data_IF_981095097175
#
_entry.id   IF_981095097175
#
_cell.length_a   1.000
_cell.length_b   1.000
_cell.length_c   1.000
_cell.angle_alpha   90.00
_cell.angle_beta   90.00
_cell.angle_gamma   90.00
#
_symmetry.space_group_name_H-M   'P 1'
#
loop_
_entity.id
_entity.type
_entity.pdbx_description
1 polymer ?
#
# COMPACT_ATOMS: atom_id res chain seq x y z
N UNK A 1 -61.25 57.38 11.27
CA UNK A 1 -62.73 56.70 10.73
C UNK A 1 -62.94 57.60 9.52
N UNK A 2 -63.31 55.92 8.48
CA UNK A 2 -64.22 55.67 7.18
C UNK A 2 -63.16 56.50 5.74
N UNK A 3 -62.23 55.61 5.15
CA UNK A 3 -62.83 55.54 3.63
C UNK A 3 -62.53 56.49 2.71
N UNK A 4 -62.31 56.17 1.58
CA UNK A 4 -62.36 54.78 0.50
C UNK A 4 -61.57 55.09 -0.94
N UNK A 5 -60.79 54.62 -1.41
CA UNK A 5 -60.63 54.23 -3.35
C UNK A 5 -60.01 55.14 -4.28
N UNK A 6 -59.57 55.12 -4.62
CA UNK A 6 -58.77 54.81 -5.89
C UNK A 6 -59.21 55.34 -7.51
N UNK A 7 -58.44 56.11 -8.44
CA UNK A 7 -58.98 56.44 -9.72
C UNK A 7 -57.74 56.10 -10.66
N UNK A 8 -58.01 55.62 -11.68
CA UNK A 8 -57.27 54.71 -12.77
C UNK A 8 -57.10 56.30 -14.27
N UNK A 9 -55.98 56.71 -14.50
CA UNK A 9 -56.71 56.86 -16.07
C UNK A 9 -55.48 56.52 -17.20
N UNK A 10 -55.44 56.45 -18.25
CA UNK A 10 -54.52 56.31 -19.22
C UNK A 10 -54.82 56.87 -20.16
N UNK A 11 -53.94 57.70 -20.34
CA UNK A 11 -53.36 58.78 -21.98
C UNK A 11 -52.48 58.42 -22.70
N UNK A 12 -52.98 58.05 -23.64
CA UNK A 12 -51.65 57.82 -25.40
C UNK A 12 -51.14 59.04 -25.74
N UNK A 13 -50.06 59.13 -26.03
CA UNK A 13 -49.64 60.42 -27.12
C UNK A 13 -48.69 59.65 -28.41
N UNK A 14 -48.63 60.46 -29.38
CA UNK A 14 -48.07 59.96 -30.43
C UNK A 14 -46.62 60.40 -30.89
N UNK A 15 -46.41 59.48 -31.56
CA UNK A 15 -44.28 59.24 -32.26
C UNK A 15 -44.44 60.83 -33.03
N UNK A 16 -43.26 60.84 -33.32
CA UNK A 16 -42.62 61.73 -34.01
C UNK A 16 -41.04 61.02 -34.07
N UNK A 17 -40.68 60.34 -35.27
CA UNK A 17 -39.59 59.92 -35.83
C UNK A 17 -38.46 60.75 -35.95
N UNK A 18 -37.21 60.25 -35.75
CA UNK A 18 -36.33 60.56 -36.74
C UNK A 18 -34.94 59.48 -36.55
N UNK A 19 -34.39 59.40 -37.53
CA UNK A 19 -33.62 58.80 -37.76
C UNK A 19 -32.07 58.41 -38.05
N UNK A 20 -31.61 57.09 -37.22
CA UNK A 20 -30.33 56.37 -37.13
C UNK A 20 -30.27 55.54 -37.96
N UNK A 21 -29.18 55.22 -38.23
CA UNK A 21 -28.38 54.06 -39.14
C UNK A 21 -28.43 52.11 -38.44
N UNK A 22 -28.91 51.29 -39.12
CA UNK A 22 -29.07 50.15 -38.80
C UNK A 22 -27.68 49.39 -38.78
N UNK A 23 -27.33 49.58 -37.61
CA UNK A 23 -25.71 48.34 -36.81
C UNK A 23 -26.43 47.32 -37.31
N UNK A 24 -25.86 46.01 -38.03
CA UNK A 24 -26.13 44.98 -38.06
C UNK A 24 -26.11 44.29 -36.77
N UNK A 25 -27.02 43.59 -36.16
CA UNK A 25 -27.29 42.67 -34.81
C UNK A 25 -26.96 41.42 -35.41
N UNK A 26 -25.46 41.28 -34.37
CA UNK A 26 -24.84 39.72 -34.79
C UNK A 26 -26.05 38.99 -33.65
N UNK A 27 -26.75 37.95 -34.68
CA UNK A 27 -27.49 37.29 -33.64
C UNK A 27 -26.28 36.41 -31.79
N UNK A 28 -27.07 36.26 -31.36
CA UNK A 28 -26.44 35.93 -30.01
C UNK A 28 -25.54 34.15 -30.61
N UNK A 29 -24.21 33.97 -29.73
CA UNK A 29 -23.88 32.96 -29.83
C UNK A 29 -24.43 32.05 -29.08
N UNK A 30 -24.57 30.22 -30.16
CA UNK A 30 -25.47 29.19 -29.44
C UNK A 30 -25.02 29.01 -28.01
N UNK A 31 -25.53 29.02 -26.77
CA UNK A 31 -25.61 28.01 -26.09
C UNK A 31 -24.20 27.34 -26.00
N UNK A 32 -23.63 27.45 -24.76
CA UNK A 32 -22.34 26.14 -24.88
C UNK A 32 -22.66 24.77 -24.70
N UNK A 33 -22.33 23.90 -25.18
CA UNK A 33 -22.10 22.58 -25.39
C UNK A 33 -22.54 21.97 -24.40
N UNK A 34 -23.39 21.79 -23.61
CA UNK A 34 -23.56 20.99 -22.19
C UNK A 34 -22.11 20.68 -22.57
N UNK A 35 -21.74 20.87 -20.51
CA UNK A 35 -20.26 20.62 -20.16
C UNK A 35 -20.36 19.05 -20.37
N UNK A 36 -20.03 18.09 -21.55
CA UNK A 36 -19.56 17.17 -21.48
C UNK A 36 -18.47 16.79 -20.27
N UNK A 37 -18.50 16.45 -19.28
CA UNK A 37 -17.74 16.21 -18.49
C UNK A 37 -17.07 15.00 -18.87
N UNK A 38 -15.37 15.13 -19.03
CA UNK A 38 -14.74 13.88 -19.81
C UNK A 38 -15.07 13.35 -18.78
N UNK A 39 -15.38 11.54 -19.40
CA UNK A 39 -15.83 10.67 -18.40
C UNK A 39 -14.39 10.31 -17.59
N UNK A 40 -14.67 10.56 -16.08
CA UNK A 40 -13.43 10.08 -15.18
C UNK A 40 -12.59 9.12 -15.44
N UNK A 41 -11.42 9.21 -15.75
CA UNK A 41 -11.20 8.72 -16.52
C UNK A 41 -11.06 7.10 -15.48
N UNK A 42 -11.41 6.03 -16.43
CA UNK A 42 -11.64 4.75 -16.16
C UNK A 42 -10.65 3.94 -14.23
N UNK A 43 -11.58 3.87 -13.49
CA UNK A 43 -10.81 3.46 -12.17
C UNK A 43 -10.02 2.33 -12.74
N UNK A 44 -8.60 2.18 -11.99
CA UNK A 44 -7.62 1.21 -12.57
C UNK A 44 -8.34 -0.39 -12.32
N UNK A 45 -8.02 -1.43 -12.25
CA UNK A 45 -8.08 -2.75 -11.88
C UNK A 45 -7.37 -2.72 -10.67
N UNK A 46 -8.04 -3.30 -9.48
CA UNK A 46 -7.09 -3.63 -8.16
C UNK A 46 -5.77 -4.29 -8.99
N UNK A 47 -5.64 -5.32 -9.52
CA UNK A 47 -4.77 -6.13 -10.11
C UNK A 47 -5.03 -6.07 -11.72
N UNK A 48 -3.98 -6.12 -12.13
CA UNK A 48 -3.93 -6.63 -14.10
C UNK A 48 -2.84 -7.91 -13.72
N UNK A 49 -4.10 -8.65 -14.60
CA UNK A 49 -3.21 -9.73 -15.10
C UNK A 49 -2.72 -10.15 -16.32
N UNK A 50 -1.44 -11.01 -16.68
CA UNK A 50 -0.89 -11.38 -17.75
C UNK A 50 -2.08 -11.93 -19.19
N UNK A 51 -1.61 -11.57 -20.50
CA UNK A 51 -2.80 -12.57 -21.34
C UNK A 51 -2.57 -14.03 -21.21
N UNK A 52 -1.82 -14.80 -20.45
CA UNK A 52 -1.51 -16.13 -20.84
C UNK A 52 -1.59 -16.23 -19.06
N UNK A 53 -1.86 -15.60 -17.89
CA UNK A 53 -1.95 -16.15 -16.95
C UNK A 53 -2.50 -17.53 -16.56
N UNK A 54 -1.57 -18.45 -15.54
CA UNK A 54 -1.89 -19.66 -15.36
C UNK A 54 -2.04 -19.80 -13.88
N UNK A 55 -1.66 -18.94 -13.06
CA UNK A 55 -1.42 -18.72 -12.03
C UNK A 55 -3.08 -17.54 -11.58
N UNK A 56 -3.46 -17.47 -10.51
CA UNK A 56 -4.19 -16.36 -10.14
C UNK A 56 -3.87 -15.73 -9.26
N UNK A 57 -4.07 -14.26 -8.84
CA UNK A 57 -3.97 -13.44 -7.94
C UNK A 57 -5.04 -12.53 -7.82
N UNK A 58 -5.92 -12.23 -6.41
CA UNK A 58 -6.99 -11.69 -6.05
C UNK A 58 -6.78 -11.38 -4.60
N UNK A 59 -7.39 -9.92 -4.58
CA UNK A 59 -7.29 -9.34 -3.43
C UNK A 59 -7.44 -10.21 -2.09
N UNK A 60 -6.57 -10.47 -1.38
CA UNK A 60 -7.44 -11.21 -0.21
C UNK A 60 -9.02 -10.48 0.65
N UNK A 61 -9.58 -10.96 0.92
CA UNK A 61 -10.69 -10.74 1.88
C UNK A 61 -10.57 -10.04 2.95
N UNK A 62 -11.39 -9.07 3.26
CA UNK A 62 -10.95 -8.33 4.53
C UNK A 62 -10.82 -8.73 5.76
N UNK A 63 -9.43 -8.89 6.45
CA UNK A 63 -9.10 -9.80 7.95
C UNK A 63 -9.61 -8.63 9.04
N UNK A 64 -9.36 -9.59 9.89
CA UNK A 64 -9.59 -8.71 11.45
C UNK A 64 -9.14 -7.31 11.69
N UNK A 65 -9.40 -6.28 11.81
CA UNK A 65 -8.56 -4.84 11.65
C UNK A 65 -7.88 -4.39 12.66
N UNK A 66 -8.00 -4.54 13.49
CA UNK A 66 -7.13 -3.90 14.94
C UNK A 66 -6.91 -2.33 14.81
N UNK A 67 -7.65 -1.64 14.68
CA UNK A 67 -7.99 -0.31 14.90
C UNK A 67 -6.95 0.37 15.75
N UNK A 68 -7.28 -0.48 16.89
CA UNK A 68 -5.56 0.44 18.15
C UNK A 68 -4.97 -0.23 18.40
N UNK A 69 -4.37 -1.13 17.44
CA UNK A 69 -3.24 -1.93 17.06
C UNK A 69 -2.32 -0.59 17.34
N UNK A 70 -0.82 -0.71 17.89
CA UNK A 70 0.12 0.48 18.41
C UNK A 70 1.24 -0.58 18.29
N UNK A 71 2.46 -0.14 17.71
CA UNK A 71 3.83 -0.42 17.56
C UNK A 71 4.70 0.68 18.17
N UNK A 72 5.59 0.97 18.84
CA UNK A 72 6.61 1.96 19.08
C UNK A 72 7.99 1.23 18.86
N UNK A 73 8.61 1.52 18.57
CA UNK A 73 10.26 1.23 19.11
C UNK A 73 10.80 2.05 19.96
N UNK A 74 10.74 1.10 21.40
CA UNK A 74 10.72 2.11 22.64
C UNK A 74 12.81 2.05 22.96
N UNK A 75 13.25 1.09 22.71
CA UNK A 75 15.04 1.09 22.54
C UNK A 75 15.25 0.47 21.31
N UNK A 76 16.60 0.91 20.89
CA UNK A 76 17.52 0.19 19.97
C UNK A 76 18.83 0.58 20.27
N UNK A 77 19.70 -0.80 20.45
CA UNK A 77 20.42 -0.23 21.29
C UNK A 77 21.91 -1.38 20.68
N UNK A 78 22.71 -0.43 19.73
CA UNK A 78 23.69 -1.12 19.22
C UNK A 78 25.16 -1.77 19.59
N UNK A 79 25.71 -2.68 20.14
CA UNK A 79 26.80 -3.31 20.54
C UNK A 79 27.42 -2.58 20.21
N UNK A 80 28.50 -2.15 21.06
CA UNK A 80 29.99 -1.35 20.74
C UNK A 80 30.80 -2.22 20.50
N UNK A 81 30.54 -3.42 20.51
CA UNK A 81 31.76 -4.03 20.23
C UNK A 81 31.14 -5.45 19.53
N UNK A 82 29.89 -5.66 19.05
CA UNK A 82 29.61 -6.67 18.27
C UNK A 82 28.75 -6.01 17.18
N UNK A 83 28.57 -6.55 16.30
CA UNK A 83 27.22 -6.68 15.12
C UNK A 83 25.82 -6.96 16.00
N UNK A 84 25.50 -7.06 17.09
CA UNK A 84 24.32 -7.63 17.71
C UNK A 84 24.11 -6.20 18.30
N UNK A 85 22.21 -5.84 17.89
CA UNK A 85 21.60 -4.99 18.54
C UNK A 85 20.24 -5.46 19.23
N UNK A 86 20.07 -4.70 20.37
CA UNK A 86 18.98 -5.35 21.03
C UNK A 86 17.86 -4.30 20.87
N UNK A 87 16.76 -4.66 20.53
CA UNK A 87 15.41 -4.32 20.22
C UNK A 87 14.19 -4.21 21.27
N UNK A 88 13.45 -3.33 21.58
CA UNK A 88 12.77 -3.46 22.44
C UNK A 88 11.43 -2.51 21.72
N UNK A 89 10.38 -3.13 21.99
CA UNK A 89 9.25 -2.49 21.45
C UNK A 89 8.02 -2.08 22.24
N UNK A 90 7.40 -1.05 22.37
CA UNK A 90 5.93 -0.89 23.13
C UNK A 90 5.14 -1.45 22.15
N UNK A 91 3.96 -2.84 22.30
CA UNK A 91 2.66 -2.91 21.48
C UNK A 91 1.69 -2.51 22.55
N UNK A 92 0.97 -1.94 21.90
CA UNK A 92 -0.93 -1.82 22.33
C UNK A 92 -2.05 -2.32 21.41
N UNK A 93 -3.06 -2.39 21.78
CA UNK A 93 -4.14 -2.37 21.06
C UNK A 93 -4.20 -4.11 20.49
N UNK A 94 -2.69 -4.90 20.45
CA UNK A 94 -3.01 -5.78 20.09
C UNK A 94 -1.63 -6.93 20.71
N UNK A 95 -2.39 -8.58 20.57
CA UNK A 95 -1.72 -9.54 21.75
C UNK A 95 -0.83 -10.36 20.76
N UNK A 96 0.59 -10.11 21.52
CA UNK A 96 1.19 -11.20 20.61
C UNK A 96 0.98 -12.33 21.20
N UNK A 97 1.56 -13.40 20.38
CA UNK A 97 1.25 -14.74 20.52
C UNK A 97 -0.33 -15.56 20.75
N UNK A 98 -1.49 -14.45 20.32
CA UNK A 98 -2.37 -14.50 20.28
C UNK A 98 -2.81 -15.61 18.87
N UNK A 99 -3.57 -15.71 18.80
CA UNK A 99 -4.20 -16.30 17.46
C UNK A 99 -5.28 -14.92 16.96
N UNK A 100 -5.13 -14.96 15.82
CA UNK A 100 -6.37 -13.87 15.43
C UNK A 100 -7.52 -14.58 15.11
N UNK A 101 -8.57 -13.99 15.00
CA UNK A 101 -10.19 -14.49 15.74
C UNK A 101 -10.66 -15.46 14.44
N UNK A 102 -10.17 -14.66 13.09
CA UNK A 102 -10.39 -15.03 11.51
C UNK A 102 -9.74 -16.25 11.20
N UNK A 103 -8.36 -16.31 11.67
CA UNK A 103 -7.61 -17.13 11.30
C UNK A 103 -7.96 -18.28 10.52
N UNK A 104 -8.76 -19.46 11.17
CA UNK A 104 -9.53 -20.82 11.10
C UNK A 104 -10.34 -20.32 9.71
N UNK A 105 -10.86 -19.34 8.64
CA UNK A 105 -11.68 -19.12 8.13
C UNK A 105 -10.66 -18.53 6.85
N UNK A 106 -9.45 -17.97 7.42
CA UNK A 106 -8.96 -17.19 6.04
C UNK A 106 -8.25 -17.88 5.29
N UNK A 107 -7.99 -19.14 5.13
CA UNK A 107 -7.54 -20.66 4.37
C UNK A 107 -6.29 -19.80 3.66
N UNK A 108 -5.52 -19.63 4.68
CA UNK A 108 -3.87 -19.87 4.06
C UNK A 108 -3.03 -20.09 5.22
N UNK A 109 -1.84 -20.09 5.33
CA UNK A 109 -1.16 -20.94 6.14
C UNK A 109 -0.50 -19.85 7.48
N UNK A 110 -1.10 -20.76 8.28
CA UNK A 110 -1.41 -19.85 9.59
C UNK A 110 -0.05 -20.26 10.54
N UNK A 111 0.12 -19.14 11.84
CA UNK A 111 1.25 -19.59 13.09
C UNK A 111 0.38 -20.26 13.44
N UNK A 112 1.06 -21.16 14.83
CA UNK A 112 0.83 -21.72 15.26
C UNK A 112 0.92 -20.78 16.78
N UNK A 113 2.09 -20.10 16.33
CA UNK A 113 3.06 -18.93 17.42
C UNK A 113 2.13 -17.54 17.68
N UNK A 114 1.20 -17.67 16.68
CA UNK A 114 0.01 -16.55 16.98
C UNK A 114 0.91 -15.39 16.38
N UNK A 115 -0.13 -14.00 16.73
CA UNK A 115 -0.10 -12.42 16.20
C UNK A 115 1.62 -12.01 16.79
N UNK A 116 2.20 -11.44 15.45
CA UNK A 116 3.88 -11.45 15.85
C UNK A 116 4.27 -9.86 15.12
N UNK A 117 5.19 -9.58 15.37
CA UNK A 117 5.88 -8.59 14.56
C UNK A 117 6.94 -9.23 13.31
N UNK A 118 6.58 -8.78 12.50
CA UNK A 118 6.97 -8.95 11.08
C UNK A 118 8.59 -7.69 11.13
N UNK A 119 9.70 -8.63 11.57
CA UNK A 119 11.07 -7.37 11.58
C UNK A 119 11.75 -7.80 10.14
N UNK A 120 12.03 -6.40 9.24
CA UNK A 120 12.95 -6.77 8.27
C UNK A 120 14.32 -6.31 8.43
N UNK A 121 15.15 -6.62 8.19
CA UNK A 121 16.98 -5.61 8.57
C UNK A 121 16.68 -5.38 6.98
N UNK A 122 17.24 -4.32 6.89
CA UNK A 122 17.89 -3.80 5.39
C UNK A 122 17.08 -4.49 4.18
N UNK A 123 17.32 -5.57 3.59
CA UNK A 123 16.53 -6.07 2.15
C UNK A 123 16.19 -7.67 2.60
N UNK A 124 16.75 -8.09 3.87
CA UNK A 124 16.73 -9.30 4.15
C UNK A 124 15.32 -9.86 4.09
N UNK A 125 14.89 -11.55 4.32
CA UNK A 125 13.63 -11.82 4.86
C UNK A 125 13.26 -11.50 5.71
N UNK A 126 11.80 -11.38 5.71
CA UNK A 126 11.65 -10.72 7.51
C UNK A 126 11.67 -11.69 8.69
N UNK A 127 11.78 -11.66 9.69
CA UNK A 127 11.90 -12.54 10.93
C UNK A 127 10.46 -12.56 11.79
N UNK A 128 9.80 -13.65 11.97
CA UNK A 128 8.36 -13.57 12.84
C UNK A 128 8.88 -13.38 14.72
N UNK A 129 8.88 -12.11 15.17
CA UNK A 129 9.55 -11.82 16.41
C UNK A 129 8.25 -11.85 17.59
N UNK A 130 7.72 -13.22 18.17
CA UNK A 130 6.64 -13.18 19.02
C UNK A 130 6.84 -12.49 20.15
N UNK A 131 7.51 -11.78 20.72
CA UNK A 131 8.05 -11.16 21.87
C UNK A 131 8.57 -9.50 21.56
N UNK A 132 8.08 -8.63 22.34
CA UNK A 132 8.72 -7.24 21.81
C UNK A 132 9.82 -6.92 22.28
N UNK A 133 10.60 -7.69 22.88
CA UNK A 133 12.32 -7.87 22.60
C UNK A 133 13.22 -8.97 21.97
N UNK A 134 13.99 -8.92 21.64
CA UNK A 134 14.74 -9.36 20.59
C UNK A 134 16.35 -9.07 20.78
N UNK A 135 16.86 -9.54 20.15
CA UNK A 135 18.32 -9.36 19.28
C UNK A 135 18.70 -9.57 18.05
N UNK A 136 19.00 -8.92 16.90
CA UNK A 136 19.70 -8.98 15.64
C UNK A 136 20.63 -8.28 15.44
N UNK A 137 21.64 -9.34 14.78
CA UNK A 137 22.67 -9.14 14.03
C UNK A 137 22.62 -8.25 12.90
N UNK A 138 23.13 -6.93 12.87
CA UNK A 138 23.47 -5.44 12.10
C UNK A 138 24.45 -6.34 10.76
N UNK A 139 24.44 -5.08 9.87
CA UNK A 139 25.28 -5.62 8.92
C UNK A 139 25.96 -4.26 9.65
N UNK A 140 27.94 -4.38 8.88
CA UNK A 140 28.13 -2.70 9.29
C UNK A 140 28.02 -1.56 8.37
N UNK A 141 28.05 -0.78 9.09
CA UNK A 141 27.78 0.64 7.95
C UNK A 141 26.21 1.38 8.11
N UNK A 142 25.38 1.78 7.69
CA UNK A 142 23.91 2.17 7.96
C UNK A 142 23.56 0.74 7.69
N UNK A 143 22.03 0.84 8.75
CA UNK A 143 21.13 -0.05 8.33
C UNK A 143 19.75 0.19 8.51
N UNK A 144 18.73 0.22 7.89
CA UNK A 144 17.39 0.69 7.71
C UNK A 144 16.69 -1.35 8.39
N UNK A 145 15.78 -0.68 9.54
CA UNK A 145 14.59 -2.01 9.89
C UNK A 145 13.21 -0.97 9.43
N UNK A 146 12.81 -2.17 9.49
CA UNK A 146 11.11 -1.92 8.75
C UNK A 146 10.05 -3.02 10.32
N UNK A 147 9.77 -2.70 10.81
CA UNK A 147 8.49 -3.74 11.60
C UNK A 147 7.46 -3.30 11.43
N UNK A 148 6.48 -4.28 11.59
CA UNK A 148 4.98 -3.98 11.68
C UNK A 148 4.39 -5.11 12.31
N UNK A 149 3.36 -5.16 12.88
CA UNK A 149 2.42 -6.02 13.52
C UNK A 149 1.55 -6.80 12.07
N UNK A 150 1.72 -8.12 12.65
CA UNK A 150 1.44 -9.06 11.34
C UNK A 150 -0.22 -10.02 12.37
N UNK A 151 -0.89 -10.16 11.50
CA UNK A 151 -1.90 -11.37 12.40
C UNK A 151 -1.06 -12.64 12.37
N UNK A 152 -1.68 -13.84 13.21
CA UNK A 152 -1.34 -15.18 13.01
C UNK A 152 -0.56 -15.72 12.14
N UNK A 153 -1.52 -15.31 10.73
CA UNK A 153 -1.59 -16.14 9.19
C UNK A 153 -0.34 -14.83 8.58
N UNK A 154 0.56 -14.02 9.03
CA UNK A 154 1.58 -13.24 8.74
C UNK A 154 0.90 -12.04 7.99
N UNK A 155 -0.42 -11.79 8.13
CA UNK A 155 -0.75 -10.48 6.69
C UNK A 155 -0.44 -9.45 7.54
N UNK A 156 0.15 -8.28 7.20
CA UNK A 156 0.42 -6.83 7.98
C UNK A 156 -0.92 -6.06 8.02
N UNK A 157 -0.83 -5.71 9.27
CA UNK A 157 -1.52 -4.56 9.53
C UNK A 157 -1.28 -3.27 8.80
N UNK A 158 -1.75 -2.28 8.23
CA UNK A 158 -1.66 -1.66 6.73
C UNK A 158 -2.50 -0.49 7.64
N UNK A 159 -1.72 -0.22 9.03
CA UNK A 159 -1.70 1.79 9.03
C UNK A 159 -0.85 2.07 9.83
N UNK A 160 -0.45 3.32 9.99
CA UNK A 160 0.71 4.29 10.53
C UNK A 160 1.07 4.00 12.01
N UNK A 161 -0.12 3.04 13.13
CA UNK A 161 0.41 3.15 14.17
C UNK A 161 0.68 1.91 14.31
N UNK A 162 1.04 1.28 13.71
CA UNK A 162 1.04 -0.48 13.44
C UNK A 162 2.42 -0.78 13.09
N UNK A 163 3.28 0.19 12.43
CA UNK A 163 4.23 0.04 11.83
C UNK A 163 5.59 1.17 12.80
N UNK A 164 6.78 0.97 12.10
CA UNK A 164 7.56 1.72 12.90
C UNK A 164 9.06 1.41 11.55
N UNK A 165 9.67 2.44 10.71
CA UNK A 165 10.87 2.32 10.40
C UNK A 165 11.61 3.00 10.83
N UNK A 166 13.09 2.60 11.32
CA UNK A 166 14.09 3.23 11.69
C UNK A 166 15.39 3.00 11.15
N UNK A 167 16.22 4.26 11.39
CA UNK A 167 18.01 4.21 10.36
C UNK A 167 18.59 4.48 11.68
N UNK A 168 19.75 3.31 11.58
CA UNK A 168 20.76 3.64 12.75
C UNK A 168 22.03 3.03 11.77
N UNK A 169 23.51 3.94 12.48
CA UNK A 169 24.49 3.56 11.80
C UNK A 169 25.59 2.57 13.16
N UNK A 170 26.42 1.31 12.71
CA UNK A 170 26.67 0.58 13.84
C UNK A 170 28.16 0.91 14.12
N UNK A 171 28.13 1.81 15.64
CA UNK A 171 29.05 1.72 16.41
C UNK A 171 30.47 1.70 15.57
N UNK A 172 31.79 2.17 14.94
CA UNK A 172 32.76 2.37 14.61
C UNK A 172 32.75 2.31 13.50
N UNK A 173 31.65 2.13 12.52
CA UNK A 173 31.57 1.79 10.99
C UNK A 173 31.75 3.02 10.25
N UNK A 174 31.39 3.28 9.40
CA UNK A 174 31.13 4.50 8.18
C UNK A 174 29.68 4.30 7.87
N UNK A 175 28.84 5.24 7.90
CA UNK A 175 27.25 5.48 7.16
C UNK A 175 28.37 5.59 5.69
N UNK A 176 27.34 4.36 4.57
CA UNK A 176 27.75 4.93 3.10
C UNK A 176 26.36 5.49 2.98
N UNK A 177 26.81 6.57 1.98
CA UNK A 177 25.91 7.79 1.79
C UNK A 177 24.38 7.39 0.85
N UNK A 178 24.17 6.35 1.05
CA UNK A 178 22.64 6.42 0.24
C UNK A 178 22.28 7.18 0.32
N UNK A 179 21.47 7.43 -0.62
CA UNK A 179 20.28 8.26 -0.65
C UNK A 179 18.96 8.29 -0.29
N UNK A 180 18.44 7.28 0.55
CA UNK A 180 17.26 6.62 1.32
C UNK A 180 17.42 7.56 2.60
N UNK A 181 15.98 8.07 2.26
CA UNK A 181 15.46 9.01 3.44
C UNK A 181 14.04 8.03 4.02
N UNK A 182 14.09 7.39 4.84
CA UNK A 182 12.93 6.99 5.10
C UNK A 182 12.14 7.46 5.47
N UNK A 183 11.56 8.97 5.84
CA UNK A 183 10.83 9.88 6.44
C UNK A 183 10.18 9.91 5.30
N UNK A 184 10.47 10.09 3.83
CA UNK A 184 10.11 11.03 2.85
C UNK A 184 10.01 9.61 1.24
N UNK A 185 10.98 9.15 0.95
CA UNK A 185 11.38 8.05 0.12
C UNK A 185 9.98 7.20 -0.47
N UNK A 186 9.48 7.21 -1.66
CA UNK A 186 8.42 5.79 -1.32
C UNK A 186 8.92 4.59 -1.50
N UNK A 187 8.60 3.72 -0.36
CA UNK A 187 9.54 2.48 -0.22
C UNK A 187 8.28 1.34 -0.33
N UNK A 188 8.82 0.37 -0.87
CA UNK A 188 8.23 -1.02 -1.08
C UNK A 188 9.38 -1.90 -0.24
N UNK A 189 8.53 -2.78 1.07
CA UNK A 189 9.22 -3.82 1.34
C UNK A 189 8.35 -5.21 1.02
N UNK A 190 8.99 -6.13 0.82
CA UNK A 190 8.97 -7.50 0.36
C UNK A 190 8.31 -8.42 2.33
N UNK A 191 7.05 -8.59 2.17
CA UNK A 191 7.35 -9.23 3.23
C UNK A 191 6.72 -10.87 3.14
N UNK A 192 6.42 -11.57 2.36
CA UNK A 192 6.28 -12.92 2.04
C UNK A 192 5.60 -12.95 0.74
N UNK A 193 5.32 -14.18 0.16
CA UNK A 193 6.09 -15.56 0.26
C UNK A 193 7.44 -16.45 0.84
N UNK A 194 8.04 -16.71 2.01
CA UNK A 194 9.04 -17.15 1.82
C UNK A 194 9.24 -18.42 2.54
N UNK A 195 10.12 -19.30 2.39
CA UNK A 195 10.91 -20.52 2.91
C UNK A 195 9.49 -21.63 2.84
N UNK A 196 9.71 -22.54 3.26
CA UNK A 196 8.88 -23.88 2.90
C UNK A 196 7.31 -24.17 3.93
N UNK A 197 6.79 -24.10 2.35
CA UNK A 197 5.40 -24.51 2.96
C UNK A 197 4.71 -26.05 2.66
N UNK A 198 4.51 -26.87 3.43
CA UNK A 198 4.16 -28.54 3.69
C UNK A 198 2.77 -28.32 3.59
N UNK A 199 1.42 -27.80 3.28
CA UNK A 199 0.65 -27.44 2.92
C UNK A 199 0.46 -25.67 2.52
N UNK A 200 -0.75 -25.74 1.88
CA UNK A 200 -1.28 -24.52 1.72
C UNK A 200 -2.86 -24.90 2.41
N UNK A 201 -3.28 -24.08 2.90
CA UNK A 201 -4.40 -24.27 3.76
C UNK A 201 -5.35 -23.61 2.66
N UNK A 202 -6.55 -24.28 1.84
CA UNK A 202 -7.65 -23.92 1.07
C UNK A 202 -6.03 -23.61 -0.24
N UNK A 203 -5.04 -24.29 -0.77
CA UNK A 203 -4.45 -24.04 -1.81
C UNK A 203 -4.50 -22.45 -2.59
N UNK A 204 -3.99 -21.67 -0.83
CA UNK A 204 -4.28 -20.19 -1.30
C UNK A 204 -2.46 -19.90 -0.71
N UNK A 205 -2.01 -19.07 -1.69
CA UNK A 205 -0.46 -18.27 -1.24
C UNK A 205 -0.98 -17.18 -0.70
N UNK A 206 -0.15 -16.76 0.40
CA UNK A 206 -0.23 -15.05 0.92
C UNK A 206 0.84 -14.39 0.30
N UNK A 207 0.26 -13.17 -0.60
CA UNK A 207 1.51 -12.39 -1.11
C UNK A 207 1.10 -11.23 -0.03
N UNK A 208 2.36 -10.54 0.75
CA UNK A 208 2.00 -9.58 1.67
C UNK A 208 3.20 -8.57 1.13
N UNK A 209 3.06 -7.53 1.56
CA UNK A 209 4.26 -6.27 1.24
C UNK A 209 4.04 -4.94 2.19
N UNK A 210 4.42 -4.21 2.21
CA UNK A 210 4.25 -2.92 3.08
C UNK A 210 4.89 -1.87 1.88
N UNK A 211 4.17 -0.85 2.11
CA UNK A 211 4.63 0.88 1.45
C UNK A 211 5.03 1.80 2.50
N UNK A 212 5.62 2.54 2.27
CA UNK A 212 5.96 3.74 3.28
C UNK A 212 5.93 4.91 2.36
N UNK A 213 5.31 6.07 2.92
CA UNK A 213 5.53 7.32 2.41
C UNK A 213 5.08 7.24 0.81
N UNK A 214 4.11 6.27 0.27
CA UNK A 214 3.77 6.01 -0.99
C UNK A 214 2.10 5.45 -1.02
N UNK A 215 1.22 5.48 -1.38
CA UNK A 215 -0.03 4.24 -1.89
C UNK A 215 0.39 4.58 -3.27
N UNK A 216 -1.04 3.29 -3.69
CA UNK A 216 -1.40 2.88 -5.03
C UNK A 216 -2.53 3.71 -5.77
N UNK A 217 -2.79 4.71 -4.84
CA UNK A 217 -4.61 5.32 -5.03
C UNK A 217 -4.48 6.62 -5.83
N UNK A 218 -3.53 7.47 -5.92
CA UNK A 218 -3.38 8.40 -6.24
C UNK A 218 -2.89 7.83 -8.13
N UNK A 219 -2.58 6.84 -8.85
CA UNK A 219 -2.28 6.70 -9.75
C UNK A 219 -0.90 6.86 -10.39
N UNK A 220 -0.34 7.34 -8.93
CA UNK A 220 1.58 7.50 -9.20
C UNK A 220 2.28 6.35 -9.50
N UNK A 221 1.75 5.60 -8.43
CA UNK A 221 2.77 4.42 -8.58
C UNK A 221 1.49 2.85 -8.57
N UNK A 222 2.54 2.07 -9.14
CA UNK A 222 1.41 0.64 -9.28
C UNK A 222 3.26 -0.56 -8.53
N UNK A 223 2.50 -1.76 -7.81
CA UNK A 223 3.74 -2.82 -7.96
C UNK A 223 3.69 -3.49 -8.81
N UNK A 224 4.72 -3.53 -9.91
CA UNK A 224 5.05 -4.77 -10.90
C UNK A 224 5.64 -6.52 -9.88
N UNK A 225 4.07 -7.42 -9.87
CA UNK A 225 4.50 -8.25 -9.38
C UNK A 225 5.13 -9.32 -10.08
N UNK A 226 6.83 -10.12 -10.32
CA UNK A 226 6.58 -11.45 -11.32
C UNK A 226 6.75 -12.40 -10.80
N UNK A 227 5.60 -13.69 -10.52
CA UNK A 227 5.64 -14.48 -10.38
C UNK A 227 5.90 -15.93 -11.05
N UNK A 228 6.50 -16.48 -10.78
CA UNK A 228 7.27 -17.43 -11.74
C UNK A 228 7.10 -16.99 -13.06
N UNK A 229 7.60 -15.85 -13.35
CA UNK A 229 8.33 -15.09 -14.57
C UNK A 229 6.19 -14.64 -15.23
N UNK A 230 5.36 -14.91 -14.41
CA UNK A 230 4.16 -13.62 -14.75
C UNK A 230 4.27 -12.62 -13.85
N UNK A 231 3.97 -11.95 -15.20
CA UNK A 231 4.01 -10.22 -14.69
C UNK A 231 2.96 -9.98 -14.93
N UNK A 232 2.48 -9.56 -13.39
CA UNK A 232 1.23 -8.71 -13.09
C UNK A 232 1.16 -7.27 -12.24
N UNK A 233 0.50 -6.58 -12.64
CA UNK A 233 0.58 -4.85 -12.03
C UNK A 233 -0.58 -5.28 -10.94
N UNK A 234 0.02 -4.74 -9.55
CA UNK A 234 -0.90 -4.42 -8.83
C UNK A 234 -0.95 -2.73 -8.60
N UNK A 235 -2.57 -2.22 -8.45
CA UNK A 235 -2.87 -0.90 -8.36
C UNK A 235 -3.33 -0.49 -6.90
N UNK A 236 -3.46 -1.43 -6.16
CA UNK A 236 -4.38 -1.15 -4.67
C UNK A 236 -3.56 -1.66 -3.57
N UNK A 237 -2.97 -1.65 -2.64
CA UNK A 237 -2.32 -1.67 -1.60
C UNK A 237 -2.55 -2.58 -0.29
N UNK A 238 -3.22 -3.55 -0.65
CA UNK A 238 -3.75 -4.56 0.02
C UNK A 238 -2.77 -5.84 -0.20
N UNK A 239 -2.81 -6.94 0.94
CA UNK A 239 -2.91 -8.82 0.95
C UNK A 239 -3.49 -8.92 -0.27
N UNK A 240 -2.92 -10.13 -1.19
CA UNK A 240 -3.35 -11.25 -1.98
C UNK A 240 -2.75 -12.10 -2.08
N UNK A 241 -4.01 -13.17 -2.58
CA UNK A 241 -3.87 -14.44 -2.70
C UNK A 241 -3.07 -14.65 -3.60
N UNK A 242 -2.53 -16.07 -3.96
CA UNK A 242 -1.74 -16.28 -5.06
C UNK A 242 -2.14 -18.11 -5.03
N UNK A 243 -3.41 -18.23 -6.23
CA UNK A 243 -3.58 -19.56 -6.25
C UNK A 243 -3.17 -20.57 -7.76
N UNK A 244 -2.81 -21.45 -7.80
CA UNK A 244 -2.75 -22.55 -8.98
C UNK A 244 -1.54 -22.94 -8.75
N UNK A 245 -0.54 -22.94 -7.86
CA UNK A 245 0.62 -23.03 -7.94
C UNK A 245 1.01 -24.62 -7.93
N UNK A 246 1.77 -25.34 -8.60
CA UNK A 246 2.21 -26.74 -8.54
C UNK A 246 3.22 -26.97 -7.57
N UNK A 247 3.17 -27.72 -7.29
CA UNK A 247 4.42 -28.66 -6.19
C UNK A 247 5.95 -27.76 -6.95
N UNK A 248 6.70 -27.53 -5.81
CA UNK A 248 7.90 -27.33 -5.80
C UNK A 248 8.33 -26.16 -5.26
N UNK A 249 9.56 -25.28 -6.27
CA UNK A 249 10.42 -24.47 -5.84
C UNK A 249 9.17 -23.51 -7.13
N UNK A 250 9.16 -22.01 -5.99
CA UNK A 250 8.37 -21.22 -6.53
C UNK A 250 9.17 -19.85 -6.51
N UNK A 251 9.08 -18.65 -7.49
CA UNK A 251 9.48 -17.52 -7.20
C UNK A 251 8.72 -15.97 -7.33
N UNK A 252 8.62 -14.94 -6.66
CA UNK A 252 8.43 -13.78 -6.62
C UNK A 252 9.36 -12.48 -6.96
N UNK A 253 8.56 -11.41 -7.69
CA UNK A 253 9.75 -10.43 -7.27
C UNK A 253 9.04 -9.44 -7.38
N UNK A 254 9.33 -8.04 -6.09
CA UNK A 254 8.38 -7.45 -6.25
C UNK A 254 8.86 -5.85 -6.76
N UNK A 255 8.12 -5.11 -7.46
CA UNK A 255 9.04 -3.92 -8.16
C UNK A 255 7.64 -2.61 -8.15
N UNK A 256 8.21 -1.35 -7.20
CA UNK A 256 7.58 -0.40 -7.09
C UNK A 256 8.02 0.83 -8.51
N UNK A 257 7.65 0.43 -9.04
CA UNK A 257 6.86 1.66 -10.20
C UNK A 257 6.12 2.35 -10.61
N UNK A 258 6.58 3.72 -11.36
CA UNK A 258 6.23 4.92 -11.76
C UNK A 258 5.50 4.64 -12.90
N UNK A 259 4.21 5.80 -13.08
CA UNK A 259 3.14 5.72 -13.83
C UNK A 259 3.79 5.53 -15.22
N UNK A 260 5.09 5.32 -15.65
CA UNK A 260 6.21 4.81 -17.00
C UNK A 260 6.14 3.47 -16.82
N UNK A 261 6.09 2.84 -15.94
CA UNK A 261 6.70 1.46 -15.50
C UNK A 261 8.17 1.47 -15.13
N UNK A 262 9.11 3.14 -15.15
CA UNK A 262 10.13 2.45 -14.64
C UNK A 262 10.22 2.38 -13.02
N UNK A 263 11.39 1.75 -12.52
CA UNK A 263 11.76 1.52 -11.22
C UNK A 263 11.57 2.59 -10.46
N UNK A 264 10.99 3.13 -9.48
CA UNK A 264 11.24 4.14 -8.27
C UNK A 264 12.70 3.77 -7.84
N UNK A 265 13.00 4.82 -7.70
CA UNK A 265 14.62 4.51 -7.34
C UNK A 265 14.79 4.07 -5.72
N UNK A 266 15.57 3.56 -5.15
CA UNK A 266 15.89 3.37 -3.64
C UNK A 266 15.98 1.81 -3.67
N UNK A 267 16.77 1.82 -2.38
CA UNK A 267 17.53 0.31 -2.14
C UNK A 267 16.52 -0.95 -1.66
N UNK A 268 15.40 -0.48 -1.60
CA UNK A 268 14.19 -1.27 -1.39
C UNK A 268 13.29 -1.75 -2.39
N UNK A 269 12.52 -0.78 -3.22
CA UNK A 269 11.97 -0.85 -4.34
C UNK A 269 12.13 -2.16 -5.34
N UNK A 270 13.05 -2.50 -5.52
CA UNK A 270 13.25 -3.80 -6.07
C UNK A 270 13.44 -4.87 -4.78
N UNK A 271 12.97 -5.77 -4.85
CA UNK A 271 12.56 -7.00 -3.57
C UNK A 271 13.96 -8.00 -4.44
N UNK A 272 14.44 -7.33 -5.44
CA UNK A 272 14.88 -9.13 -6.00
C UNK A 272 14.12 -10.39 -5.63
N UNK A 273 14.85 -11.32 -6.88
CA UNK A 273 13.70 -12.52 -6.63
C UNK A 273 13.78 -13.15 -5.28
N UNK A 274 12.86 -13.99 -4.83
CA UNK A 274 12.60 -14.49 -3.71
C UNK A 274 12.46 -15.78 -4.16
N UNK A 275 12.93 -16.55 -2.92
CA UNK A 275 12.26 -18.06 -3.54
C UNK A 275 11.53 -18.59 -2.03
N UNK A 276 10.57 -19.46 -2.46
CA UNK A 276 9.59 -20.24 -1.42
C UNK A 276 8.93 -21.58 -2.08
N UNK A 277 8.96 -22.45 -1.11
CA UNK A 277 8.70 -23.63 -1.96
C UNK A 277 6.98 -24.01 -1.56
N UNK A 278 6.56 -24.66 -1.83
CA UNK A 278 4.96 -25.84 -1.83
C UNK A 278 5.49 -27.20 -2.38
N UNK A 279 5.48 -27.67 -1.03
CA UNK A 279 6.61 -29.07 -0.91
C UNK A 279 5.41 -30.51 -1.36
N UNK A 280 3.93 -29.87 -0.91
CA UNK A 280 2.83 -30.70 -0.62
C UNK A 280 2.70 -31.70 0.33
N UNK A 281 2.26 -31.97 1.09
CA UNK A 281 1.95 -33.01 2.80
C UNK A 281 2.64 -34.22 1.95
#
# INVERSE_FOLDING_TARGET
MTMKYQALTLVGTLLLAACGNPGTETAPPPAPAPDTLAAAPAARPDVVAPANATLKLTVAPPATAFPDATLKLDTMVPGKKTMDVKFTYAVGGFELKAQTPDAATRGCANSKDGQHIHFILNNKPYKAEYTAGFTEKADPGRNVVLSFLSRSYHESLKHNAAVVVNTFTMPGTSADSTAFDAAQDPTLFYSRPKGDYKQLDGDKMLLDFYLLNTDLTDKDYSVRATIDGEVWTINKWEAYFIEGLALGKHTVRLELVDKEGNLVPGPFNDSGVREFNYLGS
#
